data_IF_204133942641
#
_entry.id   IF_204133942641
#
_cell.length_a   1.000
_cell.length_b   1.000
_cell.length_c   1.000
_cell.angle_alpha   90.00
_cell.angle_beta   90.00
_cell.angle_gamma   90.00
#
_symmetry.space_group_name_H-M   'P 1'
#
loop_
_entity.id
_entity.type
_entity.pdbx_description
1 polymer ?
#
# COMPACT_ATOMS: atom_id res chain seq x y z
N UNK A 1 -3.01 40.83 -52.06
CA UNK A 1 -4.07 39.39 -51.89
C UNK A 1 -2.95 38.91 -50.36
N UNK A 2 -3.80 39.52 -49.29
CA UNK A 2 -2.74 39.26 -47.86
C UNK A 2 -3.82 38.39 -47.37
N UNK A 3 -2.75 36.76 -47.10
CA UNK A 3 -3.52 35.87 -45.90
C UNK A 3 -3.18 36.32 -44.81
N UNK A 4 -4.45 36.68 -43.88
CA UNK A 4 -3.98 36.67 -42.49
C UNK A 4 -3.76 34.88 -42.04
N UNK A 5 -2.96 35.01 -41.08
CA UNK A 5 -2.89 33.60 -40.79
C UNK A 5 -3.75 33.65 -39.23
N UNK A 6 -4.07 33.13 -39.15
CA UNK A 6 -5.14 32.38 -37.85
C UNK A 6 -4.24 31.97 -36.80
N UNK A 7 -4.46 31.86 -35.26
CA UNK A 7 -3.90 31.28 -34.65
C UNK A 7 -4.23 29.75 -34.11
N UNK A 8 -3.92 28.85 -33.53
CA UNK A 8 -4.36 28.19 -33.24
C UNK A 8 -4.91 28.31 -31.79
N UNK A 9 -6.40 28.03 -31.49
CA UNK A 9 -6.93 28.26 -30.56
C UNK A 9 -6.24 26.58 -28.69
N UNK A 10 -6.58 27.61 -28.03
CA UNK A 10 -5.62 27.31 -26.64
C UNK A 10 -6.61 25.73 -25.97
N UNK A 11 -6.32 25.09 -25.32
CA UNK A 11 -7.30 24.02 -25.00
C UNK A 11 -8.21 24.80 -23.64
N UNK A 12 -9.28 24.42 -23.68
CA UNK A 12 -10.08 24.74 -22.23
C UNK A 12 -9.99 24.12 -21.34
N UNK A 13 -9.29 24.78 -20.18
CA UNK A 13 -8.95 23.82 -18.81
C UNK A 13 -10.44 23.27 -18.37
N UNK A 14 -10.61 21.94 -17.92
CA UNK A 14 -11.70 21.38 -17.30
C UNK A 14 -11.83 21.80 -16.01
N UNK A 15 -12.75 22.21 -15.41
CA UNK A 15 -12.48 22.94 -14.12
C UNK A 15 -12.69 22.20 -13.18
N UNK A 16 -11.86 22.35 -11.87
CA UNK A 16 -11.73 21.09 -11.14
C UNK A 16 -11.75 21.67 -9.77
N UNK A 17 -13.16 22.20 -10.06
CA UNK A 17 -14.11 22.59 -8.87
C UNK A 17 -14.74 22.42 -7.86
N UNK A 18 -15.03 20.90 -7.57
CA UNK A 18 -16.02 20.30 -6.86
C UNK A 18 -15.90 19.84 -5.48
N UNK A 19 -14.77 20.49 -4.93
CA UNK A 19 -14.58 19.66 -3.46
C UNK A 19 -14.39 20.94 -2.41
N UNK A 20 -14.71 22.09 -2.76
CA UNK A 20 -14.94 23.24 -1.56
C UNK A 20 -16.27 23.97 -1.43
N UNK A 21 -16.77 22.74 -0.94
CA UNK A 21 -18.10 23.59 0.17
C UNK A 21 -18.41 21.94 0.86
N UNK A 22 -18.41 22.73 2.33
CA UNK A 22 -19.12 22.54 3.65
C UNK A 22 -17.97 21.40 4.53
N UNK A 23 -17.35 21.78 5.28
CA UNK A 23 -17.03 21.64 6.85
C UNK A 23 -16.88 22.89 7.16
N UNK A 24 -17.32 24.00 7.63
CA UNK A 24 -17.26 24.56 8.56
C UNK A 24 -18.27 24.89 9.45
N UNK A 25 -18.76 24.40 10.59
CA UNK A 25 -20.05 25.29 11.58
C UNK A 25 -19.61 24.23 13.15
N UNK A 26 -18.96 24.91 13.69
CA UNK A 26 -19.16 25.33 15.15
C UNK A 26 -19.04 24.74 16.25
N UNK A 27 -17.53 24.65 16.80
CA UNK A 27 -17.69 24.16 18.02
C UNK A 27 -18.02 25.12 19.02
N UNK A 28 -18.81 25.98 19.87
CA UNK A 28 -19.30 26.37 20.57
C UNK A 28 -18.76 25.57 22.13
N UNK A 29 -18.07 26.64 22.67
CA UNK A 29 -17.71 26.29 24.41
C UNK A 29 -19.22 26.79 25.37
N UNK A 30 -19.64 25.79 25.77
CA UNK A 30 -20.26 25.80 27.19
C UNK A 30 -19.71 25.52 28.94
N UNK A 31 -19.17 26.13 29.34
CA UNK A 31 -18.78 25.87 30.66
C UNK A 31 -20.07 25.57 31.37
N UNK A 32 -19.37 24.91 32.39
CA UNK A 32 -20.99 24.26 33.24
C UNK A 32 -20.15 23.40 34.49
N UNK A 33 -19.77 24.08 35.57
CA UNK A 33 -19.69 23.73 36.97
C UNK A 33 -20.42 22.20 37.45
N UNK A 34 -19.17 22.01 38.20
CA UNK A 34 -19.02 20.59 38.91
C UNK A 34 -19.75 21.26 40.42
N UNK A 35 -20.12 20.13 41.00
CA UNK A 35 -19.82 19.77 42.63
C UNK A 35 -20.20 18.06 42.75
N UNK A 36 -18.67 17.71 43.49
CA UNK A 36 -18.47 16.21 43.85
C UNK A 36 -19.06 15.90 44.82
N UNK A 37 -19.31 14.61 44.92
CA UNK A 37 -19.84 13.79 46.51
C UNK A 37 -18.49 12.29 46.46
N UNK A 38 -18.05 12.36 47.73
CA UNK A 38 -16.85 11.66 48.33
C UNK A 38 -17.57 10.00 47.70
N UNK A 39 -16.49 8.92 48.37
CA UNK A 39 -16.37 7.74 48.02
C UNK A 39 -17.13 7.08 49.66
N UNK A 40 -17.55 6.11 49.60
CA UNK A 40 -16.48 4.70 50.05
C UNK A 40 -16.15 3.19 49.50
N UNK A 41 -14.90 3.11 49.61
CA UNK A 41 -14.38 1.69 49.88
C UNK A 41 -15.06 0.44 50.52
N UNK A 42 -14.80 -0.76 49.46
CA UNK A 42 -15.05 -1.85 50.78
C UNK A 42 -13.87 -3.12 50.32
N UNK A 43 -13.56 -3.32 50.66
CA UNK A 43 -11.94 -4.52 50.37
C UNK A 43 -12.63 -5.77 50.36
N UNK A 44 -12.61 -6.95 49.56
CA UNK A 44 -12.66 -8.09 50.09
C UNK A 44 -11.06 -9.20 50.00
N UNK A 45 -10.43 -9.33 50.59
CA UNK A 45 -9.21 -10.37 50.46
C UNK A 45 -9.51 -11.85 50.27
N UNK A 46 -9.21 -12.50 49.25
CA UNK A 46 -9.27 -13.79 49.47
C UNK A 46 -7.78 -14.15 49.00
N UNK A 47 -7.49 -15.60 49.81
CA UNK A 47 -5.79 -15.61 49.77
C UNK A 47 -6.08 -16.66 49.43
N UNK A 48 -6.03 -17.42 48.45
CA UNK A 48 -5.58 -18.90 47.81
C UNK A 48 -4.21 -19.07 47.55
N UNK A 49 -3.47 -20.06 48.10
CA UNK A 49 -2.04 -20.43 48.10
C UNK A 49 -1.69 -21.10 47.14
N UNK A 50 -0.60 -20.56 46.72
CA UNK A 50 0.83 -21.37 46.11
C UNK A 50 0.74 -22.70 45.28
N UNK A 51 1.43 -22.32 44.22
CA UNK A 51 2.24 -23.52 43.35
C UNK A 51 3.46 -22.69 42.55
N UNK A 52 4.73 -22.68 42.95
CA UNK A 52 5.97 -21.57 42.56
C UNK A 52 6.09 -22.86 41.41
N UNK A 53 6.15 -21.67 39.83
CA UNK A 53 7.34 -22.14 38.90
C UNK A 53 7.74 -20.66 38.96
N UNK A 54 8.83 -20.35 38.69
CA UNK A 54 9.80 -19.42 38.51
C UNK A 54 9.93 -19.51 36.59
N UNK A 55 9.14 -18.29 35.92
CA UNK A 55 9.46 -17.78 34.71
C UNK A 55 10.28 -16.73 35.00
N UNK A 56 10.92 -16.08 35.04
CA UNK A 56 11.77 -14.62 34.51
C UNK A 56 10.95 -13.94 34.10
N UNK A 57 10.96 -12.23 34.18
CA UNK A 57 10.24 -11.09 33.48
C UNK A 57 10.57 -11.44 31.87
N UNK A 58 9.80 -12.11 31.21
CA UNK A 58 9.81 -11.63 29.46
C UNK A 58 9.74 -9.93 29.27
N UNK A 59 11.09 -9.41 29.37
CA UNK A 59 10.90 -7.95 28.93
C UNK A 59 10.01 -8.12 27.40
N UNK A 60 9.22 -6.66 27.32
CA UNK A 60 8.81 -6.83 26.32
C UNK A 60 9.88 -5.04 25.55
N UNK A 61 10.88 -5.55 24.66
CA UNK A 61 11.60 -5.15 24.10
C UNK A 61 11.10 -4.40 23.30
N UNK A 62 10.97 -2.78 22.43
CA UNK A 62 10.67 -1.94 21.50
C UNK A 62 10.73 -2.76 20.35
N UNK A 63 10.04 -3.01 19.57
CA UNK A 63 9.98 -3.79 17.98
C UNK A 63 11.44 -4.14 17.48
N UNK A 64 11.90 -4.69 17.79
CA UNK A 64 13.70 -5.19 17.48
C UNK A 64 13.77 -4.63 16.24
N UNK A 65 15.14 -4.12 15.77
CA UNK A 65 15.42 -4.01 14.31
C UNK A 65 15.57 -5.93 13.87
N UNK A 66 14.69 -5.95 12.77
CA UNK A 66 14.97 -7.42 11.95
C UNK A 66 16.23 -7.60 11.60
N UNK A 67 16.28 -8.58 11.96
CA UNK A 67 17.53 -9.08 12.09
C UNK A 67 18.28 -9.05 10.72
N UNK A 68 19.00 -8.33 10.18
CA UNK A 68 19.61 -8.84 9.07
C UNK A 68 19.82 -10.65 8.59
N UNK A 69 19.36 -11.01 7.31
CA UNK A 69 19.66 -11.97 7.22
C UNK A 69 20.86 -12.67 6.46
N UNK A 70 21.45 -13.05 7.05
CA UNK A 70 22.96 -13.41 6.78
C UNK A 70 23.43 -13.25 5.42
N UNK A 71 24.49 -13.24 4.60
CA UNK A 71 24.58 -12.74 3.10
C UNK A 71 24.63 -14.57 2.62
N UNK A 72 24.33 -14.99 1.97
CA UNK A 72 24.16 -16.25 1.04
C UNK A 72 25.32 -16.83 1.22
N UNK A 73 25.86 -18.46 1.79
CA UNK A 73 27.03 -18.38 2.11
C UNK A 73 27.72 -18.72 0.76
N UNK A 74 27.09 -18.18 -0.59
CA UNK A 74 28.29 -17.92 -1.32
C UNK A 74 28.26 -17.05 -2.55
N UNK A 75 28.99 -15.99 -2.21
CA UNK A 75 28.59 -14.79 -3.21
C UNK A 75 30.12 -15.03 -4.30
N UNK A 76 29.17 -15.11 -5.51
CA UNK A 76 30.20 -14.91 -7.37
C UNK A 76 30.99 -13.82 -7.10
N UNK A 77 30.29 -12.42 -6.44
CA UNK A 77 31.30 -10.84 -6.22
C UNK A 77 30.75 -10.20 -5.30
N UNK A 78 31.58 -9.85 -4.54
CA UNK A 78 31.63 -9.43 -3.33
C UNK A 78 31.99 -7.46 -3.70
N UNK A 79 31.26 -7.06 -3.45
CA UNK A 79 31.00 -5.39 -3.31
C UNK A 79 31.71 -4.96 -1.78
N UNK A 80 32.81 -4.27 -1.69
CA UNK A 80 32.81 -3.24 -0.46
C UNK A 80 32.71 -1.75 -0.52
N UNK A 81 32.73 -1.36 -2.03
CA UNK A 81 33.00 0.38 -2.20
C UNK A 81 32.32 0.30 -3.40
N UNK A 82 31.48 1.30 -3.35
CA UNK A 82 31.04 2.00 -4.73
C UNK A 82 31.25 1.88 -6.14
N UNK A 83 32.83 2.49 -6.01
CA UNK A 83 33.53 2.10 -7.32
C UNK A 83 33.34 0.92 -8.11
N UNK A 84 33.06 -0.22 -7.43
CA UNK A 84 33.73 -1.62 -8.00
C UNK A 84 32.34 -2.06 -8.40
N UNK A 85 30.80 -1.12 -8.01
CA UNK A 85 29.64 -1.69 -8.31
C UNK A 85 28.91 -1.71 -9.68
N UNK A 86 29.02 -0.68 -10.65
CA UNK A 86 29.12 -0.86 -12.28
C UNK A 86 29.60 -2.13 -12.51
N UNK A 87 31.11 -2.00 -12.57
CA UNK A 87 31.70 -3.67 -13.13
C UNK A 87 31.22 -5.07 -13.06
N UNK A 88 30.67 -4.89 -11.41
CA UNK A 88 29.98 -6.08 -10.96
C UNK A 88 28.57 -6.59 -11.33
N UNK A 89 27.90 -5.62 -11.76
CA UNK A 89 26.70 -5.48 -11.97
C UNK A 89 26.67 -5.96 -13.64
N UNK A 90 27.63 -5.56 -14.01
CA UNK A 90 28.08 -5.60 -15.47
C UNK A 90 28.37 -6.87 -16.14
N UNK A 91 29.34 -7.88 -15.24
CA UNK A 91 29.54 -8.86 -15.02
C UNK A 91 28.94 -9.58 -15.03
N UNK A 92 27.71 -9.79 -13.86
CA UNK A 92 26.50 -10.55 -13.22
C UNK A 92 26.33 -11.24 -14.87
N UNK A 93 26.03 -12.78 -14.74
CA UNK A 93 25.39 -13.58 -15.06
C UNK A 93 24.41 -14.69 -14.37
N UNK A 94 24.07 -15.06 -15.53
CA UNK A 94 22.65 -16.03 -14.85
C UNK A 94 23.06 -17.20 -14.07
N UNK A 95 22.54 -16.93 -12.40
CA UNK A 95 22.83 -17.72 -11.18
C UNK A 95 24.12 -16.96 -10.34
N UNK A 96 24.36 -16.10 -10.77
CA UNK A 96 25.28 -15.18 -10.21
C UNK A 96 24.59 -14.95 -9.02
N UNK A 97 25.53 -15.04 -7.60
CA UNK A 97 25.19 -14.15 -6.37
C UNK A 97 26.20 -12.81 -6.21
N UNK A 98 25.82 -11.54 -6.09
CA UNK A 98 26.29 -10.49 -5.73
C UNK A 98 26.42 -9.68 -4.70
N UNK A 99 27.54 -9.97 -3.85
CA UNK A 99 26.89 -9.90 -2.59
C UNK A 99 27.46 -8.17 -1.80
N UNK A 100 26.74 -7.44 -1.40
CA UNK A 100 27.12 -6.18 -0.91
C UNK A 100 27.57 -6.51 0.28
N UNK A 101 28.87 -6.30 0.91
CA UNK A 101 29.19 -6.34 2.34
C UNK A 101 30.04 -5.22 2.97
N UNK A 102 29.19 -4.77 3.83
CA UNK A 102 29.61 -3.12 4.38
C UNK A 102 29.15 -1.95 3.85
N UNK A 103 28.12 -1.43 4.93
CA UNK A 103 28.31 -0.06 5.26
C UNK A 103 27.47 0.54 4.45
N UNK A 104 27.55 1.73 4.40
CA UNK A 104 26.52 2.69 3.75
C UNK A 104 28.06 3.18 2.36
N UNK A 105 26.85 2.59 0.98
CA UNK A 105 27.62 3.26 0.12
C UNK A 105 27.67 4.32 -0.70
N UNK A 106 26.65 5.32 0.39
CA UNK A 106 26.60 6.56 -0.09
C UNK A 106 25.40 6.83 -1.31
N UNK A 107 25.84 7.56 -1.67
CA UNK A 107 24.99 8.42 -3.05
C UNK A 107 25.25 7.42 -3.97
N UNK A 108 25.30 6.22 -3.78
CA UNK A 108 25.21 5.08 -5.21
C UNK A 108 23.94 4.20 -5.30
N UNK A 109 23.80 4.58 -6.88
CA UNK A 109 22.53 4.01 -7.53
C UNK A 109 23.33 2.76 -8.20
N UNK A 110 22.37 1.91 -7.78
CA UNK A 110 22.18 0.48 -8.55
C UNK A 110 21.42 -0.14 -9.69
N UNK A 111 22.07 0.57 -10.62
CA UNK A 111 21.48 0.00 -12.09
C UNK A 111 21.83 -1.27 -12.72
N UNK A 112 20.31 -2.54 -12.31
CA UNK A 112 20.61 -3.35 -12.95
C UNK A 112 20.25 -3.96 -14.43
N UNK A 113 21.16 -4.45 -15.21
CA UNK A 113 20.45 -4.60 -17.11
C UNK A 113 20.55 -5.89 -17.33
N UNK A 114 21.46 -6.91 -16.53
CA UNK A 114 21.69 -8.20 -16.74
C UNK A 114 20.37 -8.79 -16.40
N UNK A 115 20.20 -9.93 -17.17
CA UNK A 115 18.83 -11.13 -16.71
C UNK A 115 19.41 -12.12 -16.30
N UNK A 116 19.05 -12.50 -15.54
CA UNK A 116 19.08 -14.21 -14.77
C UNK A 116 17.95 -15.31 -15.58
N UNK A 117 17.59 -16.27 -15.79
CA UNK A 117 16.89 -16.91 -15.67
C UNK A 117 16.01 -17.47 -14.42
N UNK A 118 14.84 -18.12 -14.77
CA UNK A 118 14.07 -18.84 -14.21
C UNK A 118 14.83 -19.73 -13.53
N UNK A 119 15.32 -20.70 -14.17
CA UNK A 119 16.08 -21.48 -12.98
C UNK A 119 17.28 -21.22 -12.40
N UNK A 120 17.85 -19.82 -13.06
CA UNK A 120 18.84 -19.40 -12.41
C UNK A 120 18.96 -18.09 -12.45
N UNK A 121 18.26 -17.06 -11.35
CA UNK A 121 18.51 -15.86 -11.32
C UNK A 121 19.25 -15.09 -10.85
N UNK A 122 19.87 -14.27 -10.94
CA UNK A 122 20.79 -13.21 -10.49
C UNK A 122 20.33 -12.66 -9.33
N UNK A 123 21.29 -13.47 -7.72
CA UNK A 123 21.09 -12.40 -6.67
C UNK A 123 21.94 -11.31 -6.54
N UNK A 124 21.12 -9.70 -6.39
CA UNK A 124 21.82 -8.77 -5.37
C UNK A 124 21.54 -9.04 -3.80
N UNK A 125 22.53 -9.20 -2.92
CA UNK A 125 22.43 -9.84 -1.74
C UNK A 125 23.09 -8.34 -1.31
N UNK A 126 22.41 -8.09 0.21
CA UNK A 126 23.08 -7.24 1.41
C UNK A 126 22.60 -7.61 2.44
N UNK A 127 23.68 -7.40 3.35
CA UNK A 127 23.63 -7.30 4.56
C UNK A 127 23.53 -6.07 5.00
N UNK A 128 22.31 -5.36 5.01
CA UNK A 128 22.26 -3.83 5.49
C UNK A 128 22.76 -2.81 4.74
N UNK A 129 23.27 -2.96 3.64
CA UNK A 129 24.25 -1.91 2.75
C UNK A 129 23.58 -1.14 2.60
N UNK A 130 23.56 0.12 2.82
CA UNK A 130 22.95 1.41 2.26
C UNK A 130 23.09 1.88 0.85
N UNK A 131 22.40 2.19 0.25
CA UNK A 131 22.37 2.79 -1.25
C UNK A 131 20.82 3.70 -1.54
N UNK A 132 21.74 4.28 -2.66
CA UNK A 132 20.38 5.99 -2.83
C UNK A 132 19.42 5.85 -3.31
N UNK A 133 19.70 4.65 -4.33
CA UNK A 133 18.36 3.87 -5.30
C UNK A 133 19.18 3.01 -6.16
N UNK A 134 17.51 1.93 -6.08
CA UNK A 134 17.97 0.67 -7.10
C UNK A 134 16.66 0.89 -8.22
N UNK A 135 17.70 0.32 -9.46
CA UNK A 135 16.90 0.29 -10.80
C UNK A 135 17.02 -0.99 -11.29
N UNK A 136 16.13 -1.77 -11.60
CA UNK A 136 16.44 -3.64 -12.12
C UNK A 136 15.43 -3.44 -13.03
N UNK A 137 16.27 -2.92 -14.79
CA UNK A 137 15.51 -3.11 -15.84
C UNK A 137 15.74 -4.48 -16.84
N UNK A 138 15.85 -5.49 -16.48
CA UNK A 138 16.21 -7.07 -16.52
C UNK A 138 15.19 -8.09 -16.17
N UNK A 139 15.05 -9.34 -16.25
CA UNK A 139 14.23 -10.49 -16.12
C UNK A 139 15.11 -10.96 -15.34
N UNK A 140 14.37 -11.61 -13.59
CA UNK A 140 15.08 -12.53 -13.09
C UNK A 140 16.07 -12.61 -12.60
N UNK A 141 15.92 -11.11 -11.31
CA UNK A 141 16.62 -11.25 -10.76
C UNK A 141 15.95 -10.53 -9.44
N UNK A 142 17.09 -11.25 -8.27
CA UNK A 142 16.36 -10.81 -6.78
C UNK A 142 17.20 -9.78 -5.83
N UNK A 143 16.51 -8.79 -5.74
CA UNK A 143 16.81 -7.70 -4.69
C UNK A 143 16.75 -8.09 -3.02
N UNK A 144 17.30 -8.45 -2.66
CA UNK A 144 17.61 -8.24 -0.91
C UNK A 144 18.39 -7.96 -0.26
N UNK A 145 17.59 -7.82 1.43
CA UNK A 145 18.48 -7.56 2.61
C UNK A 145 19.09 -5.64 2.10
N UNK A 146 18.53 -4.98 1.24
CA UNK A 146 19.41 -3.54 1.23
C UNK A 146 18.31 -2.77 2.39
N UNK A 147 19.44 -1.77 2.50
CA UNK A 147 18.28 -0.26 2.96
C UNK A 147 18.85 0.69 1.41
N UNK A 148 17.39 0.82 1.16
CA UNK A 148 17.24 2.09 0.13
C UNK A 148 16.65 3.43 0.65
N UNK A 149 17.51 4.40 0.54
CA UNK A 149 17.59 5.78 1.14
C UNK A 149 17.82 7.04 0.24
N UNK A 150 17.15 7.78 0.30
CA UNK A 150 17.19 9.20 -0.04
C UNK A 150 16.75 9.58 -1.43
N UNK A 151 16.63 8.34 -2.43
CA UNK A 151 16.58 8.81 -3.80
C UNK A 151 14.95 8.25 -4.54
N UNK A 152 15.25 7.64 -5.24
CA UNK A 152 13.97 7.15 -6.40
C UNK A 152 12.95 6.20 -5.65
N UNK A 153 13.94 5.56 -4.48
CA UNK A 153 13.52 4.25 -4.11
C UNK A 153 13.64 3.00 -4.83
N UNK A 154 12.59 2.35 -4.93
CA UNK A 154 13.28 1.06 -6.30
C UNK A 154 12.41 0.62 -7.15
N UNK A 155 12.77 0.66 -7.98
CA UNK A 155 12.44 0.57 -9.45
C UNK A 155 12.51 -0.69 -9.73
N UNK A 156 11.30 -1.48 -10.59
CA UNK A 156 11.55 -2.91 -10.99
C UNK A 156 10.80 -2.86 -11.97
N UNK A 157 11.35 -2.92 -13.64
CA UNK A 157 10.77 -3.50 -14.82
C UNK A 157 11.27 -4.63 -15.50
N UNK A 158 10.62 -5.46 -15.79
CA UNK A 158 10.88 -6.75 -16.07
C UNK A 158 10.09 -7.61 -15.91
N UNK A 159 9.94 -9.02 -16.11
CA UNK A 159 9.48 -10.52 -15.73
C UNK A 159 10.56 -11.15 -14.26
N UNK A 160 9.54 -11.92 -13.60
CA UNK A 160 10.15 -13.09 -12.70
C UNK A 160 10.88 -11.98 -11.48
N UNK A 161 11.04 -10.86 -11.23
CA UNK A 161 11.56 -9.81 -10.66
C UNK A 161 10.86 -10.68 -8.90
N UNK A 162 12.32 -10.65 -7.96
CA UNK A 162 12.10 -10.55 -6.26
C UNK A 162 12.41 -9.20 -5.95
N UNK A 163 11.73 -8.61 -5.16
CA UNK A 163 12.52 -7.32 -4.31
C UNK A 163 12.18 -8.47 -2.73
N UNK A 164 12.87 -8.31 -2.15
CA UNK A 164 12.43 -8.75 -0.41
C UNK A 164 13.51 -8.70 0.71
N UNK A 165 12.85 -8.52 1.79
CA UNK A 165 14.11 -8.22 3.10
C UNK A 165 14.18 -6.54 2.96
N UNK A 166 13.82 -5.98 2.13
CA UNK A 166 14.53 -4.64 1.66
C UNK A 166 13.86 -3.62 2.94
N UNK A 167 14.55 -2.33 3.03
CA UNK A 167 14.31 -1.17 4.12
C UNK A 167 14.31 -0.05 2.81
N UNK A 168 13.15 0.16 2.87
CA UNK A 168 13.14 1.92 1.73
C UNK A 168 12.59 2.98 2.98
N UNK A 169 13.33 4.11 3.01
CA UNK A 169 12.92 4.98 3.60
C UNK A 169 13.70 6.71 2.91
N UNK A 170 12.69 7.27 3.48
CA UNK A 170 13.26 8.72 3.09
C UNK A 170 13.04 9.14 1.38
N UNK A 171 12.64 8.59 0.65
CA UNK A 171 12.79 8.25 -0.40
C UNK A 171 11.97 10.04 -0.94
N UNK A 172 12.33 10.50 -2.27
CA UNK A 172 11.92 11.44 -3.01
C UNK A 172 10.76 11.37 -3.92
N UNK A 173 10.40 9.48 -4.41
CA UNK A 173 9.45 9.73 -5.19
C UNK A 173 8.51 8.26 -4.84
N UNK A 174 9.31 6.98 -4.54
CA UNK A 174 8.01 5.86 -4.06
C UNK A 174 8.96 5.26 -3.17
N UNK A 175 8.52 3.67 -2.43
CA UNK A 175 9.18 3.07 -1.80
C UNK A 175 9.56 1.86 -2.60
N UNK A 176 8.37 0.52 -3.58
CA UNK A 176 9.00 0.20 -4.43
C UNK A 176 7.89 0.09 -5.47
N UNK A 177 8.40 0.33 -6.62
CA UNK A 177 7.60 0.54 -7.92
C UNK A 177 7.98 -0.61 -8.57
N UNK A 178 6.72 -0.86 -9.00
CA UNK A 178 7.00 -2.54 -10.17
C UNK A 178 6.29 -2.16 -11.77
N UNK A 179 6.81 -1.85 -12.46
CA UNK A 179 5.72 -1.13 -13.50
C UNK A 179 7.46 -1.01 -14.77
N UNK A 180 6.46 -1.83 -16.17
CA UNK A 180 5.86 -2.56 -15.95
C UNK A 180 6.66 -4.07 -15.28
N UNK A 181 5.64 -4.92 -14.85
CA UNK A 181 6.35 -6.21 -14.21
C UNK A 181 5.19 -7.43 -14.90
N UNK A 182 6.19 -8.69 -14.82
CA UNK A 182 4.99 -9.76 -14.85
C UNK A 182 5.84 -10.45 -14.34
N UNK A 183 4.95 -11.84 -13.67
CA UNK A 183 5.15 -13.13 -12.50
C UNK A 183 6.34 -12.46 -11.55
N UNK A 184 5.76 -11.11 -10.83
CA UNK A 184 7.25 -10.76 -9.84
C UNK A 184 6.74 -10.18 -8.52
N UNK A 185 7.68 -11.01 -7.83
CA UNK A 185 7.12 -10.93 -5.75
C UNK A 185 8.03 -9.61 -5.40
N UNK A 186 7.28 -8.93 -4.84
CA UNK A 186 7.50 -7.93 -3.81
C UNK A 186 6.74 -8.59 -2.22
N UNK A 187 7.64 -8.92 -1.36
CA UNK A 187 7.68 -9.69 -0.27
C UNK A 187 8.51 -8.84 0.90
N UNK A 188 7.74 -8.96 2.30
CA UNK A 188 8.19 -9.09 3.45
C UNK A 188 9.39 -7.76 3.52
N UNK A 189 8.97 -6.57 2.43
CA UNK A 189 9.95 -5.21 2.44
C UNK A 189 9.54 -4.42 3.75
N UNK A 190 10.19 -3.53 4.18
CA UNK A 190 10.09 -2.08 5.81
C UNK A 190 9.78 -1.17 4.23
N UNK A 191 8.70 -0.49 4.34
CA UNK A 191 8.91 1.29 3.53
C UNK A 191 7.87 1.93 4.90
N UNK A 192 9.01 2.89 4.62
CA UNK A 192 9.03 3.89 5.73
C UNK A 192 9.16 5.43 5.42
N UNK A 193 8.49 6.65 5.28
CA UNK A 193 8.52 7.75 5.15
C UNK A 193 8.74 8.06 3.48
N UNK A 194 8.25 7.64 2.91
CA UNK A 194 8.34 7.30 1.31
C UNK A 194 7.23 8.42 0.56
N UNK A 195 8.22 8.66 -0.22
CA UNK A 195 6.87 10.00 -1.17
C UNK A 195 5.93 9.23 -2.11
N UNK A 196 4.88 9.62 -2.38
CA UNK A 196 3.83 9.12 -3.10
C UNK A 196 3.26 7.57 -2.49
N UNK A 197 3.71 6.57 -3.08
CA UNK A 197 3.05 5.82 -2.65
C UNK A 197 4.23 4.65 -2.01
N UNK A 198 3.71 3.97 -1.09
CA UNK A 198 4.63 2.65 -0.41
C UNK A 198 5.06 1.51 -1.03
N UNK A 199 4.28 0.83 -2.01
CA UNK A 199 4.46 0.26 -3.21
C UNK A 199 2.95 0.80 -4.43
N UNK A 200 4.15 0.96 -5.58
CA UNK A 200 2.93 0.91 -6.92
C UNK A 200 3.64 -0.14 -8.29
N UNK A 201 2.54 -1.15 -8.61
CA UNK A 201 2.37 -2.34 -9.37
C UNK A 201 1.52 -1.60 -10.42
N UNK A 202 2.24 -2.39 -11.70
CA UNK A 202 1.70 -2.36 -13.30
C UNK A 202 1.90 -3.95 -13.66
N UNK A 203 1.03 -4.31 -14.07
CA UNK A 203 1.47 -4.83 -15.01
C UNK A 203 0.42 -6.71 -14.80
N UNK A 204 1.09 -8.16 -14.76
CA UNK A 204 0.44 -8.89 -14.57
C UNK A 204 0.89 -9.88 -13.85
N UNK A 205 0.22 -10.83 -12.73
CA UNK A 205 0.43 -11.77 -11.81
C UNK A 205 1.33 -11.00 -11.09
N UNK A 206 1.59 -10.17 -10.68
CA UNK A 206 2.73 -9.47 -8.99
C UNK A 206 2.14 -10.28 -7.94
N UNK A 207 2.93 -10.70 -7.58
CA UNK A 207 2.51 -11.25 -5.73
C UNK A 207 3.23 -10.02 -4.92
N UNK A 208 2.30 -9.21 -3.73
CA UNK A 208 2.31 -8.31 -2.66
C UNK A 208 2.47 -9.04 -1.47
N UNK A 209 3.38 -9.52 -0.93
CA UNK A 209 2.88 -10.66 0.40
C UNK A 209 4.06 -10.24 1.25
N UNK A 210 3.17 -9.86 2.91
CA UNK A 210 3.62 -9.47 4.26
C UNK A 210 4.48 -8.22 4.32
N UNK A 211 4.57 -7.11 3.70
CA UNK A 211 5.19 -6.50 3.20
C UNK A 211 4.45 -5.30 4.54
N UNK A 212 5.81 -4.04 5.43
CA UNK A 212 5.06 -3.08 6.02
C UNK A 212 5.49 -2.06 5.67
N UNK A 213 4.28 -0.85 5.37
CA UNK A 213 4.05 0.29 4.44
C UNK A 213 3.80 1.62 5.55
N UNK A 214 4.36 2.37 5.92
CA UNK A 214 4.03 3.45 6.77
C UNK A 214 4.79 4.84 7.17
N UNK A 215 4.40 5.91 7.06
CA UNK A 215 4.39 7.12 7.15
C UNK A 215 4.39 7.50 5.78
N UNK A 216 3.65 7.11 4.85
CA UNK A 216 3.67 7.90 3.24
C UNK A 216 3.58 9.18 3.31
N UNK A 217 4.20 9.88 2.42
CA UNK A 217 4.32 11.26 2.42
C UNK A 217 4.20 11.60 1.07
N UNK A 218 3.61 13.08 1.19
CA UNK A 218 3.35 13.61 -0.68
C UNK A 218 4.88 14.10 -1.28
N UNK A 219 4.87 13.68 -2.58
CA UNK A 219 5.99 13.82 -2.88
C UNK A 219 6.21 15.52 -3.17
N UNK A 220 7.49 15.91 -3.35
CA UNK A 220 7.42 17.49 -3.95
C UNK A 220 6.84 17.81 -4.79
N UNK A 221 6.23 17.11 -5.90
CA UNK A 221 5.37 17.67 -7.04
C UNK A 221 4.16 17.41 -6.70
N UNK A 222 3.50 17.17 -5.72
CA UNK A 222 2.03 17.32 -5.11
C UNK A 222 2.04 16.06 -5.27
N UNK A 223 0.22 15.69 -5.26
CA UNK A 223 -0.31 14.30 -5.74
C UNK A 223 -1.12 13.54 -4.32
N UNK A 224 -1.12 12.65 -3.89
CA UNK A 224 -1.35 11.92 -3.00
C UNK A 224 -0.25 11.05 -2.28
N UNK A 225 -0.84 10.25 -1.32
CA UNK A 225 0.34 9.64 0.06
C UNK A 225 -0.59 8.48 0.16
N UNK A 226 -0.34 7.16 -0.52
CA UNK A 226 -0.73 6.15 -0.54
C UNK A 226 0.06 4.80 -0.13
N UNK A 227 -0.53 3.65 0.92
CA UNK A 227 0.31 2.74 1.03
C UNK A 227 0.56 1.94 -0.12
N UNK A 228 -0.95 1.95 -1.21
CA UNK A 228 -0.28 0.59 -2.21
C UNK A 228 -0.94 1.49 -3.54
N UNK A 229 -1.03 1.40 -4.81
CA UNK A 229 -1.74 1.57 -5.92
C UNK A 229 -1.49 0.32 -6.83
N UNK A 230 -2.53 -0.39 -7.39
CA UNK A 230 -2.09 -1.63 -8.38
C UNK A 230 -3.07 -1.26 -9.59
N UNK A 231 -2.57 -1.64 -10.53
CA UNK A 231 -2.88 -1.54 -12.13
C UNK A 231 -2.66 -3.00 -13.19
N UNK A 232 -3.67 -3.55 -13.75
CA UNK A 232 -3.24 -4.67 -14.24
C UNK A 232 -3.92 -5.64 -13.51
N UNK A 233 -3.92 -6.94 -14.02
CA UNK A 233 -4.37 -8.30 -14.01
C UNK A 233 -3.60 -9.72 -12.84
N UNK A 234 -4.46 -10.14 -12.31
CA UNK A 234 -4.27 -11.54 -11.55
C UNK A 234 -2.85 -11.31 -10.37
N UNK A 235 -2.83 -10.35 -9.93
CA UNK A 235 -2.72 -9.68 -8.77
C UNK A 235 -2.51 -10.64 -7.59
N UNK A 236 -2.08 -10.95 -6.51
CA UNK A 236 -2.10 -11.49 -5.14
C UNK A 236 -1.89 -10.78 -3.85
N UNK A 237 -2.52 -9.45 -3.41
CA UNK A 237 -1.93 -8.63 -2.42
C UNK A 237 -2.29 -9.30 -1.22
N UNK A 238 -1.43 -9.94 -0.47
CA UNK A 238 -1.69 -10.79 0.61
C UNK A 238 -1.12 -10.21 2.21
N UNK A 239 -1.12 -10.20 3.47
CA UNK A 239 -1.21 -10.45 4.56
C UNK A 239 -0.16 -9.19 4.64
N UNK A 240 0.07 -8.18 3.76
CA UNK A 240 0.44 -6.73 4.04
C UNK A 240 -0.13 -5.70 5.32
N UNK A 241 0.87 -5.06 5.71
CA UNK A 241 0.36 -3.85 6.94
C UNK A 241 0.28 -2.81 6.56
N UNK A 242 -0.74 -1.84 6.31
CA UNK A 242 -0.16 -0.36 5.91
C UNK A 242 -0.45 0.32 7.05
N UNK A 243 0.12 1.51 7.27
CA UNK A 243 -0.25 2.35 8.90
C UNK A 243 -0.49 3.85 8.66
N UNK A 244 -0.63 4.51 9.43
CA UNK A 244 -0.43 5.52 9.67
C UNK A 244 0.39 6.64 8.91
N UNK A 245 -1.06 6.98 7.89
CA UNK A 245 -0.61 7.46 7.29
C UNK A 245 -1.80 8.81 7.30
N UNK A 246 -1.22 10.66 7.13
CA UNK A 246 -1.90 10.61 7.45
C UNK A 246 -1.83 12.59 6.57
N UNK A 247 -3.22 12.55 6.15
CA UNK A 247 -3.63 14.15 5.44
C UNK A 247 -2.97 15.32 6.36
N UNK A 248 -2.52 15.29 7.46
CA UNK A 248 -2.55 16.39 8.37
C UNK A 248 -1.33 17.20 7.95
N UNK A 249 -1.00 18.48 8.45
CA UNK A 249 0.13 19.42 7.85
C UNK A 249 0.01 19.99 6.81
N UNK A 250 -0.29 19.21 5.59
CA UNK A 250 -0.47 19.57 4.06
C UNK A 250 -1.43 21.12 3.49
N UNK A 251 -0.49 22.38 2.70
CA UNK A 251 -1.52 22.93 2.49
C UNK A 251 -2.65 22.82 1.60
N UNK A 252 -2.41 21.60 1.13
CA UNK A 252 -3.43 21.11 -0.13
C UNK A 252 -3.34 19.26 0.59
N UNK A 253 -3.93 18.90 1.70
CA UNK A 253 -3.94 17.74 2.04
C UNK A 253 -4.53 16.72 0.90
N UNK A 254 -3.01 15.77 0.90
CA UNK A 254 -3.77 14.50 -0.03
C UNK A 254 -4.95 13.95 0.53
N UNK A 255 -5.02 12.32 -0.19
CA UNK A 255 -6.37 11.66 -0.01
C UNK A 255 -5.84 10.16 0.51
N UNK A 256 -4.78 10.28 1.72
CA UNK A 256 -4.31 8.80 1.79
C UNK A 256 -5.28 7.95 1.72
N UNK A 257 -5.06 6.72 0.95
CA UNK A 257 -5.75 5.34 1.11
C UNK A 257 -4.67 4.14 0.96
N UNK A 258 -4.93 2.75 1.92
CA UNK A 258 -4.57 2.09 1.76
C UNK A 258 -3.77 1.38 0.71
N UNK A 259 -5.59 1.12 -0.19
CA UNK A 259 -5.21 0.22 -1.86
C UNK A 259 -5.74 1.07 -2.19
N UNK A 260 -5.72 2.23 -3.71
CA UNK A 260 -6.11 2.57 -4.78
C UNK A 260 -6.10 1.86 -6.25
N UNK A 261 -6.88 1.85 -6.99
CA UNK A 261 -6.86 2.02 -8.35
C UNK A 261 -7.80 2.81 -8.98
N UNK A 262 -7.38 2.90 -10.04
CA UNK A 262 -8.03 4.19 -10.71
C UNK A 262 -7.73 4.17 -12.32
N UNK A 263 -9.08 4.95 -13.34
CA UNK A 263 -9.10 4.83 -15.02
C UNK A 263 -8.15 5.55 -15.32
N UNK A 264 -6.78 5.43 -15.56
CA UNK A 264 -5.70 6.65 -15.71
C UNK A 264 -5.07 6.09 -16.74
N UNK A 265 -5.18 5.44 -18.02
CA UNK A 265 -4.61 5.19 -18.95
C UNK A 265 -3.59 3.78 -18.85
N UNK A 266 -3.49 3.43 -17.40
CA UNK A 266 -3.36 2.03 -17.35
C UNK A 266 -3.75 1.15 -17.70
N UNK A 267 -2.94 0.08 -17.76
CA UNK A 267 -3.70 -1.09 -18.09
C UNK A 267 -4.92 -1.86 -17.05
N UNK A 268 -6.11 -1.87 -17.56
CA UNK A 268 -7.16 -2.66 -16.80
C UNK A 268 -6.92 -3.54 -15.48
N UNK A 269 -7.92 -3.23 -14.31
CA UNK A 269 -7.66 -3.91 -13.27
C UNK A 269 -8.77 -5.09 -12.90
N UNK A 270 -8.20 -6.23 -13.26
CA UNK A 270 -9.49 -7.22 -12.93
C UNK A 270 -8.60 -8.64 -12.98
N UNK A 271 -9.34 -9.95 -11.71
CA UNK A 271 -8.26 -10.58 -11.17
C UNK A 271 -7.51 -10.77 -10.28
N UNK A 272 -7.67 -9.15 -9.36
CA UNK A 272 -6.73 -9.03 -8.03
C UNK A 272 -7.86 -9.23 -6.99
N UNK A 273 -6.92 -10.04 -5.73
CA UNK A 273 -7.25 -10.43 -4.59
C UNK A 273 -6.24 -9.84 -3.64
N UNK A 274 -7.11 -9.30 -2.83
CA UNK A 274 -6.73 -8.22 -1.87
C UNK A 274 -7.13 -9.35 -1.07
N UNK A 275 -6.60 -9.69 0.30
CA UNK A 275 -6.48 -10.53 1.30
C UNK A 275 -5.98 -10.90 2.65
N UNK A 276 -6.18 -10.63 3.39
CA UNK A 276 -5.87 -10.71 5.07
C UNK A 276 -4.64 -9.46 5.42
N UNK A 277 -4.89 -8.50 5.04
CA UNK A 277 -4.28 -7.12 4.98
C UNK A 277 -4.54 -6.59 6.12
N UNK A 278 -3.89 -5.90 6.89
CA UNK A 278 -4.44 -4.83 7.83
C UNK A 278 -3.84 -3.66 7.74
N UNK A 279 -4.91 -2.22 7.45
CA UNK A 279 -4.92 -0.90 7.26
C UNK A 279 -5.11 -0.08 8.62
N UNK A 280 -4.70 0.42 8.92
CA UNK A 280 -4.86 0.92 10.15
C UNK A 280 -4.58 2.29 10.26
N UNK A 281 -5.24 3.95 11.01
CA UNK A 281 -4.88 4.92 11.29
C UNK A 281 -4.37 5.30 9.67
N UNK A 282 -5.08 5.24 8.81
CA UNK A 282 -5.10 6.25 7.65
C UNK A 282 -6.36 6.74 7.60
N UNK A 283 -6.19 8.38 7.46
CA UNK A 283 -6.82 9.59 6.58
C UNK A 283 -8.11 8.85 5.88
N UNK A 284 -8.24 8.12 4.87
CA UNK A 284 -8.83 7.99 3.74
C UNK A 284 -9.40 7.05 3.49
N UNK A 285 -9.32 6.24 2.47
CA UNK A 285 -10.20 4.79 2.87
C UNK A 285 -9.14 3.44 2.83
N UNK A 286 -9.20 2.37 3.35
CA UNK A 286 -9.10 0.93 3.06
C UNK A 286 -8.63 0.50 1.82
N UNK A 287 -9.88 0.95 0.74
CA UNK A 287 -9.92 0.83 -0.83
C UNK A 287 -10.79 1.37 -1.20
N UNK A 288 -10.25 2.16 -2.38
CA UNK A 288 -10.70 3.24 -3.24
C UNK A 288 -10.19 2.44 -4.68
N UNK A 289 -11.83 2.56 -5.80
CA UNK A 289 -11.87 1.67 -6.81
C UNK A 289 -12.94 3.52 -7.81
N UNK A 290 -11.98 3.92 -8.55
CA UNK A 290 -12.47 4.89 -9.18
C UNK A 290 -12.67 4.93 -10.95
N UNK A 291 -13.79 4.66 -11.22
CA UNK A 291 -13.56 4.94 -12.70
C UNK A 291 -13.99 6.20 -13.23
N UNK A 292 -13.76 6.20 -14.74
CA UNK A 292 -14.60 7.85 -15.13
C UNK A 292 -15.85 7.51 -15.51
N UNK A 293 -16.24 6.89 -16.79
CA UNK A 293 -17.39 6.56 -16.70
C UNK A 293 -17.55 4.51 -17.53
N UNK A 294 -16.69 4.03 -17.52
CA UNK A 294 -17.08 2.52 -18.24
C UNK A 294 -16.01 1.59 -16.90
N UNK A 295 -15.66 1.97 -16.48
CA UNK A 295 -14.99 0.97 -15.33
C UNK A 295 -14.33 0.71 -16.01
N UNK A 296 -13.64 -1.02 -15.07
CA UNK A 296 -12.88 -1.84 -15.71
C UNK A 296 -13.44 -3.07 -16.35
N UNK A 297 -13.92 -2.66 -17.73
CA UNK A 297 -14.86 -3.74 -18.50
C UNK A 297 -14.02 -4.64 -19.44
N UNK A 298 -12.54 -4.70 -19.25
CA UNK A 298 -11.38 -5.56 -19.76
C UNK A 298 -11.82 -7.03 -19.12
N UNK A 299 -12.11 -7.04 -18.15
CA UNK A 299 -12.44 -8.26 -17.38
C UNK A 299 -13.16 -9.48 -17.94
N UNK A 300 -12.63 -10.68 -18.32
CA UNK A 300 -13.51 -11.74 -18.73
C UNK A 300 -14.90 -12.35 -17.95
N UNK A 301 -16.10 -12.35 -18.93
CA UNK A 301 -16.78 -12.73 -17.89
C UNK A 301 -16.94 -13.83 -16.48
N UNK A 302 -17.85 -13.40 -15.48
CA UNK A 302 -17.38 -14.22 -14.15
C UNK A 302 -16.53 -14.03 -13.42
N UNK A 303 -14.83 -13.25 -14.20
CA UNK A 303 -14.09 -13.09 -13.53
C UNK A 303 -14.09 -11.80 -12.67
N UNK A 304 -14.09 -11.40 -11.47
CA UNK A 304 -14.35 -10.66 -10.32
C UNK A 304 -13.06 -9.51 -10.26
N UNK A 305 -13.25 -7.94 -11.05
CA UNK A 305 -12.54 -6.92 -10.99
C UNK A 305 -11.40 -7.30 -10.21
N UNK A 306 -12.21 -7.05 -8.53
CA UNK A 306 -11.40 -6.76 -7.78
C UNK A 306 -12.34 -7.78 -6.20
N UNK A 307 -11.45 -8.71 -5.60
CA UNK A 307 -11.73 -9.54 -4.48
C UNK A 307 -10.92 -8.91 -3.43
N UNK A 308 -11.52 -8.30 -2.28
CA UNK A 308 -11.41 -7.77 -1.27
C UNK A 308 -11.98 -8.61 -0.48
N UNK A 309 -10.80 -9.49 0.61
CA UNK A 309 -11.54 -10.76 1.24
C UNK A 309 -11.08 -10.57 2.35
N UNK A 310 -11.10 -10.69 4.20
CA UNK A 310 -10.64 -11.52 5.10
C UNK A 310 -9.79 -10.00 5.58
N UNK A 311 -9.60 -8.97 5.66
CA UNK A 311 -9.25 -7.45 6.08
C UNK A 311 -9.54 -6.71 7.11
N UNK A 312 -8.64 -6.46 7.89
CA UNK A 312 -8.69 -5.59 8.60
C UNK A 312 -8.54 -4.42 8.72
N UNK A 313 -9.47 -3.31 8.66
CA UNK A 313 -9.42 -1.65 8.10
C UNK A 313 -9.99 -1.14 9.32
N UNK A 314 -8.92 -0.42 10.25
CA UNK A 314 -9.51 1.04 11.23
C UNK A 314 -8.50 1.88 10.38
N UNK A 315 -9.24 2.48 9.41
CA UNK A 315 -9.20 3.84 8.93
C UNK A 315 -10.04 4.79 10.00
N UNK A 316 -9.25 6.02 8.99
CA UNK A 316 -10.14 7.53 10.02
C UNK A 316 -11.00 8.27 8.59
N UNK A 317 -11.29 7.42 7.60
CA UNK A 317 -12.36 8.24 6.41
C UNK A 317 -13.70 7.69 7.34
N UNK A 318 -14.27 8.41 6.26
CA UNK A 318 -16.02 8.03 6.61
C UNK A 318 -16.33 6.65 5.82
N UNK A 319 -15.67 6.19 5.16
CA UNK A 319 -15.98 4.91 4.09
C UNK A 319 -14.80 3.91 4.57
N UNK A 320 -14.52 2.85 4.80
CA UNK A 320 -13.63 1.87 4.22
C UNK A 320 -13.67 1.48 3.28
N UNK A 321 -14.61 0.97 2.27
CA UNK A 321 -14.02 0.73 0.95
C UNK A 321 -15.28 1.58 0.38
N UNK A 322 -14.63 2.29 -0.98
CA UNK A 322 -15.65 3.17 -1.85
C UNK A 322 -14.70 2.76 -3.27
N UNK A 323 -16.51 2.45 -3.98
CA UNK A 323 -16.47 1.66 -5.26
C UNK A 323 -17.21 2.21 -6.17
N UNK A 324 -16.54 3.54 -7.17
CA UNK A 324 -17.29 4.31 -7.91
C UNK A 324 -17.28 3.99 -9.19
N UNK A 325 -17.94 3.66 -10.69
CA UNK A 325 -17.48 3.45 -11.87
C UNK A 325 -16.78 2.21 -12.41
N UNK A 326 -17.35 1.26 -10.96
CA UNK A 326 -16.20 -0.09 -11.20
C UNK A 326 -16.71 -1.31 -10.84
N UNK A 327 -17.62 -2.12 -11.65
CA UNK A 327 -18.08 -3.44 -11.50
C UNK A 327 -17.30 -4.76 -11.22
N UNK A 328 -18.56 -5.34 -10.40
CA UNK A 328 -17.74 -6.92 -10.76
C UNK A 328 -16.91 -6.97 -9.73
N UNK A 329 -17.33 -6.16 -8.30
CA UNK A 329 -16.20 -5.99 -7.35
C UNK A 329 -16.94 -6.96 -6.33
N UNK A 330 -15.95 -8.28 -5.28
CA UNK A 330 -16.40 -9.08 -4.36
C UNK A 330 -15.82 -8.27 -2.97
N UNK A 331 -16.80 -7.65 -2.23
CA UNK A 331 -15.84 -7.49 -0.97
C UNK A 331 -16.58 -8.49 0.24
N UNK A 332 -16.04 -8.84 1.14
CA UNK A 332 -16.13 -10.39 2.01
C UNK A 332 -15.51 -10.66 3.26
N UNK A 333 -15.96 -10.70 4.35
CA UNK A 333 -15.40 -11.37 5.78
C UNK A 333 -14.67 -10.41 5.83
N UNK A 334 -14.49 -8.95 5.22
CA UNK A 334 -13.66 -7.96 6.24
C UNK A 334 -14.36 -7.46 7.70
N UNK A 335 -13.35 -7.06 8.43
CA UNK A 335 -13.83 -6.41 9.80
C UNK A 335 -13.72 -4.79 9.29
N UNK A 336 -14.68 -3.81 9.49
CA UNK A 336 -14.50 -2.16 8.93
C UNK A 336 -14.53 -1.61 10.55
N UNK A 337 -13.80 -0.61 10.99
CA UNK A 337 -13.70 0.30 12.28
C UNK A 337 -13.03 1.34 12.05
N UNK A 338 -13.30 2.58 12.58
CA UNK A 338 -12.48 3.53 12.59
C UNK A 338 -13.76 4.97 13.02
N UNK A 339 -12.79 5.88 13.84
CA UNK A 339 -13.61 6.89 14.31
C UNK A 339 -14.51 7.57 13.51
N UNK A 340 -14.14 7.81 12.27
CA UNK A 340 -15.25 8.62 11.48
C UNK A 340 -16.23 7.98 10.77
N UNK A 341 -16.22 5.92 10.64
CA UNK A 341 -16.66 5.78 9.62
C UNK A 341 -18.18 5.63 9.76
N UNK A 342 -18.74 6.24 8.47
CA UNK A 342 -20.32 6.32 8.24
C UNK A 342 -20.43 5.68 7.57
N UNK A 343 -20.32 4.36 6.69
CA UNK A 343 -20.51 3.66 6.25
C UNK A 343 -19.39 2.75 6.05
N UNK A 344 -19.40 1.32 5.65
CA UNK A 344 -18.41 0.51 5.61
C UNK A 344 -18.39 0.24 4.36
N UNK A 345 -18.64 -0.06 3.52
CA UNK A 345 -18.68 -0.32 1.79
C UNK A 345 -19.89 0.77 1.23
N UNK A 346 -19.48 1.57 0.74
CA UNK A 346 -19.92 2.69 -0.12
C UNK A 346 -19.95 1.86 -1.94
N UNK A 347 -21.12 1.62 -2.94
CA UNK A 347 -20.95 0.97 -3.69
C UNK A 347 -22.16 2.16 -5.06
N UNK A 348 -21.47 3.17 -5.75
CA UNK A 348 -21.80 4.01 -6.53
C UNK A 348 -21.86 4.24 -7.74
N UNK A 349 -22.67 5.31 -8.41
CA UNK A 349 -22.28 5.71 -9.85
C UNK A 349 -22.11 4.87 -11.25
N UNK A 350 -23.15 3.20 -10.56
CA UNK A 350 -23.06 2.49 -12.14
C UNK A 350 -22.09 1.20 -11.31
N UNK A 351 -21.61 1.10 -10.62
CA UNK A 351 -20.72 -0.37 -10.26
C UNK A 351 -21.49 -1.20 -9.90
N UNK A 352 -22.20 -1.55 -10.91
CA UNK A 352 -23.08 -3.03 -11.27
C UNK A 352 -22.36 -4.09 -10.70
N UNK A 353 -23.20 -4.91 -10.57
CA UNK A 353 -22.70 -6.66 -11.00
C UNK A 353 -21.61 -7.13 -9.06
N UNK A 354 -21.81 -6.08 -8.31
CA UNK A 354 -20.76 -6.16 -7.28
C UNK A 354 -21.65 -7.01 -6.03
N UNK A 355 -20.72 -7.86 -5.20
CA UNK A 355 -20.84 -9.07 -4.31
C UNK A 355 -20.30 -8.18 -2.86
N UNK A 356 -21.30 -8.06 -2.19
CA UNK A 356 -20.80 -7.75 -0.36
C UNK A 356 -21.56 -8.46 0.45
N UNK A 357 -20.63 -9.03 1.03
CA UNK A 357 -21.02 -9.73 1.99
C UNK A 357 -20.73 -10.38 3.34
N UNK A 358 -21.10 -10.80 4.53
CA UNK A 358 -20.55 -11.52 5.54
C UNK A 358 -19.33 -9.99 6.35
N UNK A 359 -19.53 -9.54 5.99
CA UNK A 359 -18.37 -8.20 6.50
C UNK A 359 -19.21 -7.90 7.81
N UNK A 360 -18.31 -7.37 8.66
CA UNK A 360 -18.56 -7.12 10.13
C UNK A 360 -18.20 -5.61 10.65
N UNK A 361 -18.70 -4.65 10.94
CA UNK A 361 -18.30 -3.33 11.28
C UNK A 361 -18.72 -3.12 13.05
N UNK A 362 -17.65 -2.18 13.82
CA UNK A 362 -17.68 -1.54 14.78
C UNK A 362 -18.72 -1.05 15.39
N UNK A 363 -19.61 -0.26 14.33
CA UNK A 363 -20.52 0.49 14.38
C UNK A 363 -21.88 0.08 14.39
N UNK A 364 -23.28 0.89 14.73
CA UNK A 364 -24.49 0.53 14.56
C UNK A 364 -24.80 1.82 13.38
N UNK A 365 -24.44 1.61 12.44
CA UNK A 365 -24.65 2.49 11.15
C UNK A 365 -24.53 1.45 10.18
N UNK A 366 -25.34 1.94 8.58
CA UNK A 366 -25.52 1.23 7.53
C UNK A 366 -24.33 0.42 7.09
N UNK A 367 -23.98 -0.51 7.19
CA UNK A 367 -22.91 -1.00 7.33
C UNK A 367 -22.63 -1.24 5.34
N UNK A 368 -23.50 -1.25 4.39
CA UNK A 368 -23.28 -1.29 3.16
C UNK A 368 -24.49 -0.12 2.35
N UNK A 369 -24.10 0.52 1.34
CA UNK A 369 -24.82 1.73 1.30
C UNK A 369 -24.33 1.30 -0.97
N UNK A 370 -25.51 0.66 -1.40
CA UNK A 370 -25.83 0.90 -2.80
C UNK A 370 -26.67 1.54 -3.36
N UNK A 371 -25.88 2.76 -4.42
CA UNK A 371 -26.83 3.17 -4.75
C UNK A 371 -27.81 2.63 -6.53
N UNK A 372 -28.79 3.67 -6.97
CA UNK A 372 -29.55 2.92 -7.67
C UNK A 372 -29.43 2.83 -8.66
N UNK A 373 -27.98 3.52 -9.43
CA UNK A 373 -27.83 2.97 -10.24
C UNK A 373 -26.49 1.59 -10.67
N UNK A 374 -26.38 1.18 -9.28
CA UNK A 374 -25.33 0.21 -9.23
C UNK A 374 -25.53 -0.82 -8.46
N UNK A 375 -26.97 -0.78 -8.30
CA UNK A 375 -28.06 -2.37 -7.82
C UNK A 375 -27.99 -2.96 -8.75
N UNK A 376 -28.05 -2.83 -10.26
CA UNK A 376 -28.27 -4.34 -11.26
C UNK A 376 -27.48 -5.04 -10.78
N UNK A 377 -27.44 -6.55 -10.68
CA UNK A 377 -26.48 -7.57 -10.47
C UNK A 377 -26.13 -7.93 -9.06
N UNK A 378 -25.84 -6.53 -8.67
CA UNK A 378 -25.59 -6.55 -7.19
C UNK A 378 -26.27 -7.63 -5.59
N UNK A 379 -25.53 -8.31 -4.87
CA UNK A 379 -25.81 -8.47 -4.08
C UNK A 379 -25.28 -8.18 -2.78
N UNK A 380 -26.18 -8.28 -1.58
CA UNK A 380 -25.89 -7.80 -0.62
C UNK A 380 -26.18 -8.38 0.51
N UNK A 381 -25.65 -9.38 1.44
CA UNK A 381 -25.94 -10.41 2.16
C UNK A 381 -25.58 -10.72 3.48
N UNK A 382 -25.93 -10.50 5.04
CA UNK A 382 -25.19 -11.01 6.06
C UNK A 382 -24.07 -9.88 6.66
N UNK A 383 -24.26 -8.81 6.07
CA UNK A 383 -23.42 -7.57 6.95
C UNK A 383 -23.88 -6.99 7.79
N UNK A 384 -22.83 -7.60 8.85
CA UNK A 384 -23.66 -7.37 10.46
C UNK A 384 -22.42 -6.36 11.16
N UNK A 385 -23.34 -5.20 12.26
CA UNK A 385 -22.47 -4.31 13.25
C UNK A 385 -21.88 -5.54 14.00
N UNK A 386 -20.83 -5.57 14.76
CA UNK A 386 -20.48 -6.60 15.60
C UNK A 386 -20.80 -5.97 17.02
#
# INVERSE_FOLDING_TARGET
>A
MTHRLIPPSEPQGGDVSWWTARVVAAVRWASGTVPGWLIPLLGLVLVVAGCTSSSGPSGHGPPGAQGHEALPGSCTHTITRADDVPAALDAAAAGDTVCFSGGDLGDTDLVMTRSGTADAPITLAADGATVQEVQIKADHVVLEGFTVAGGGGVLLEGAGLTARNNTVHDTEQGGITCDPCTDSTIESNTMTHVASNGIDITGQRITVHANTISDTVVSRHGGDADGMRFFGSGHRITDNTISDISAEGYRSPPHPDCFQTLDNSKPPTFDVVISGNTCRNVDAQCLIATGDQDGNRAAPDGVPSITFVGNQCANNGAQAVNIRHWPNVVVRQNTFSGPNLTRAVLISQGSTGCTVIGNTTTRDRPTVEVDGSSRPGSHVDNNTPS
#
